data_IF_492116142540
#
_entry.id   IF_492116142540
#
_cell.length_a   1.000
_cell.length_b   1.000
_cell.length_c   1.000
_cell.angle_alpha   90.00
_cell.angle_beta   90.00
_cell.angle_gamma   90.00
#
_symmetry.space_group_name_H-M   'P 1'
#
loop_
_entity.id
_entity.type
_entity.pdbx_description
1 polymer ?
#
# COMPACT_ATOMS: atom_id res chain seq x y z
N UNK A 1 27.92 30.86 -9.02
CA UNK A 1 27.12 30.51 -7.96
C UNK A 1 25.71 30.08 -8.22
N UNK A 2 25.29 31.99 -9.02
CA UNK A 2 23.88 31.82 -9.03
C UNK A 2 23.57 30.53 -9.93
N UNK A 3 24.18 30.03 -10.88
CA UNK A 3 23.61 29.06 -11.65
C UNK A 3 23.47 27.60 -11.02
N UNK A 4 24.53 27.21 -9.99
CA UNK A 4 23.97 26.29 -9.33
C UNK A 4 22.98 26.45 -8.61
N UNK A 5 22.09 27.43 -7.73
CA UNK A 5 21.39 27.74 -7.30
C UNK A 5 20.10 27.63 -8.46
N UNK A 6 20.17 28.13 -9.84
CA UNK A 6 19.16 28.05 -10.32
C UNK A 6 18.68 26.33 -10.90
N UNK A 7 19.92 25.62 -11.19
CA UNK A 7 20.06 24.17 -11.56
C UNK A 7 19.08 23.39 -10.09
N UNK A 8 19.50 24.04 -9.38
CA UNK A 8 18.94 22.94 -8.16
C UNK A 8 17.54 23.66 -8.12
N UNK A 9 17.10 24.54 -8.28
CA UNK A 9 15.49 25.13 -8.30
C UNK A 9 15.15 24.30 -9.21
N UNK A 10 15.85 24.16 -10.77
CA UNK A 10 14.84 23.56 -12.00
C UNK A 10 14.58 21.79 -11.35
N UNK A 11 15.91 21.29 -10.85
CA UNK A 11 15.79 20.21 -10.34
C UNK A 11 14.39 19.55 -9.65
N UNK A 12 14.25 20.72 -8.34
CA UNK A 12 13.42 20.63 -7.26
C UNK A 12 12.08 20.65 -8.21
N UNK A 13 12.02 21.55 -8.74
CA UNK A 13 10.91 21.56 -9.48
C UNK A 13 10.66 20.67 -10.31
N UNK A 14 11.00 19.90 -11.20
CA UNK A 14 11.58 18.45 -12.19
C UNK A 14 10.57 17.38 -11.48
N UNK A 15 11.13 17.35 -10.07
CA UNK A 15 10.78 16.44 -9.28
C UNK A 15 9.30 16.49 -8.91
N UNK A 16 8.78 18.26 -8.77
CA UNK A 16 7.56 18.29 -8.08
C UNK A 16 6.78 17.41 -9.63
N UNK A 17 6.55 17.96 -10.24
CA UNK A 17 6.21 17.60 -11.36
C UNK A 17 5.99 16.58 -12.27
N UNK A 18 6.72 15.42 -11.62
CA UNK A 18 6.90 14.25 -12.05
C UNK A 18 6.00 14.00 -10.95
N UNK A 19 6.00 14.15 -10.10
CA UNK A 19 4.88 13.11 -8.77
C UNK A 19 3.41 13.85 -9.49
N UNK A 20 3.21 12.59 -9.89
CA UNK A 20 1.36 12.06 -10.45
C UNK A 20 1.46 11.19 -9.50
N UNK A 21 -0.26 11.20 -9.66
CA UNK A 21 -0.57 10.06 -8.40
C UNK A 21 -0.05 8.79 -8.07
N UNK A 22 -0.19 8.15 -9.56
CA UNK A 22 0.73 6.90 -9.61
C UNK A 22 2.21 6.79 -9.34
N UNK A 23 2.93 8.02 -9.41
CA UNK A 23 4.62 8.36 -8.82
C UNK A 23 4.12 8.25 -7.50
N UNK A 24 3.67 8.89 -6.71
CA UNK A 24 3.04 8.81 -5.52
C UNK A 24 3.28 7.53 -4.84
N UNK A 25 2.28 6.81 -5.26
CA UNK A 25 2.17 5.37 -5.03
C UNK A 25 2.83 4.82 -5.33
N UNK A 26 4.08 4.67 -6.04
CA UNK A 26 5.55 4.11 -5.95
C UNK A 26 6.25 4.76 -4.85
N UNK A 27 6.39 5.81 -4.85
CA UNK A 27 7.36 6.72 -3.65
C UNK A 27 6.95 6.43 -2.48
N UNK A 28 5.39 5.95 -1.85
CA UNK A 28 4.76 5.53 -0.67
C UNK A 28 5.49 4.27 -0.90
N UNK A 29 5.21 3.43 -1.64
CA UNK A 29 5.53 2.33 -1.65
C UNK A 29 7.69 1.85 -1.20
N UNK A 30 8.33 2.76 -2.06
CA UNK A 30 9.57 2.93 -1.04
C UNK A 30 9.44 3.45 0.03
N UNK A 31 8.96 4.04 0.72
CA UNK A 31 9.28 4.93 1.95
C UNK A 31 8.61 4.08 2.88
N UNK A 32 7.59 3.07 2.48
CA UNK A 32 6.99 1.90 3.23
C UNK A 32 8.18 0.74 3.51
N UNK A 33 9.10 0.56 2.39
CA UNK A 33 10.06 -0.73 2.37
C UNK A 33 11.51 -0.05 3.49
N UNK A 34 11.53 1.30 3.19
CA UNK A 34 12.70 1.62 4.51
C UNK A 34 12.04 2.49 5.47
N UNK A 35 10.62 1.66 6.29
CA UNK A 35 10.33 1.66 7.63
C UNK A 35 9.86 3.01 7.46
N UNK A 36 9.45 4.18 6.53
CA UNK A 36 9.62 5.62 6.63
C UNK A 36 8.06 5.56 6.85
N UNK A 37 7.18 5.14 7.80
CA UNK A 37 5.46 4.84 7.71
C UNK A 37 4.60 6.05 7.71
N UNK A 38 5.39 6.98 8.38
CA UNK A 38 4.29 8.08 8.89
C UNK A 38 4.76 9.40 7.22
N UNK A 39 5.73 8.88 6.69
CA UNK A 39 6.11 9.68 5.52
C UNK A 39 5.17 9.35 3.84
N UNK A 40 4.77 8.18 3.85
CA UNK A 40 4.10 7.18 3.69
C UNK A 40 3.01 7.74 3.23
N UNK A 41 2.43 7.59 4.31
CA UNK A 41 0.76 7.96 4.84
C UNK A 41 0.91 9.54 4.40
N UNK A 42 1.73 10.61 5.09
CA UNK A 42 1.71 11.76 4.01
C UNK A 42 1.56 11.81 2.66
N UNK A 43 2.25 11.01 1.84
CA UNK A 43 2.49 10.96 0.39
C UNK A 43 1.11 10.17 -0.36
N UNK A 44 0.51 9.59 0.59
CA UNK A 44 -0.33 8.89 0.15
C UNK A 44 -1.73 9.58 0.24
N UNK A 45 -2.03 10.27 1.31
CA UNK A 45 -2.74 11.33 1.70
C UNK A 45 -3.12 12.53 0.73
N UNK A 46 -2.14 13.06 -0.01
CA UNK A 46 -1.60 13.49 -0.84
C UNK A 46 -2.53 13.37 -2.03
N UNK A 47 -3.05 12.46 -2.54
CA UNK A 47 -3.40 11.65 -3.83
C UNK A 47 -5.23 11.87 -3.62
N UNK A 48 -5.56 13.14 -4.30
CA UNK A 48 -6.90 12.72 -4.40
C UNK A 48 -7.64 12.49 -5.50
N UNK A 49 -9.07 11.69 -4.38
CA UNK A 49 -9.69 10.85 -5.15
C UNK A 49 -9.22 9.42 -5.65
N UNK A 50 -8.45 9.07 -4.87
CA UNK A 50 -7.84 7.69 -5.08
C UNK A 50 -8.59 6.42 -6.63
N UNK A 51 -9.65 6.57 -5.85
CA UNK A 51 -10.85 5.90 -6.50
C UNK A 51 -10.94 5.98 -8.86
N UNK A 52 -10.95 7.06 -8.36
CA UNK A 52 -10.88 8.03 -9.70
C UNK A 52 -9.66 7.93 -10.33
N UNK A 53 -8.49 8.44 -9.69
CA UNK A 53 -7.39 9.03 -10.57
C UNK A 53 -6.37 8.32 -10.40
N UNK A 54 -6.71 6.82 -10.00
CA UNK A 54 -5.65 5.81 -10.05
C UNK A 54 -5.98 5.16 -11.10
N UNK A 55 -5.15 3.82 -11.37
CA UNK A 55 -5.18 2.42 -12.51
C UNK A 55 -6.19 1.55 -11.25
N UNK A 56 -7.07 1.03 -11.88
CA UNK A 56 -7.12 -0.71 -10.85
C UNK A 56 -6.00 -0.79 -10.04
N UNK A 57 -4.89 -1.29 -10.33
CA UNK A 57 -3.85 -1.64 -9.74
C UNK A 57 -2.85 -0.74 -8.88
N UNK A 58 -3.32 0.60 -9.46
CA UNK A 58 -2.57 1.49 -8.43
C UNK A 58 -3.45 1.65 -7.21
N UNK A 59 -4.64 1.35 -7.88
CA UNK A 59 -5.90 1.58 -6.44
C UNK A 59 -5.34 1.01 -5.47
N UNK A 60 -5.46 -0.41 -5.80
CA UNK A 60 -5.17 -1.82 -5.29
C UNK A 60 -3.84 -1.54 -3.95
N UNK A 61 -2.97 -0.90 -4.81
CA UNK A 61 -1.67 -0.88 -3.88
C UNK A 61 -1.46 0.27 -3.12
N UNK A 62 -2.35 0.98 -3.55
CA UNK A 62 -2.91 2.57 -2.29
C UNK A 62 -3.76 1.38 -1.16
N UNK A 63 -4.75 1.09 -1.66
CA UNK A 63 -5.03 0.64 -0.19
C UNK A 63 -4.37 -0.72 0.50
N UNK A 64 -3.68 -1.35 -0.25
CA UNK A 64 -2.91 -2.39 0.34
C UNK A 64 -1.66 -1.46 1.29
N UNK A 65 -0.82 -0.59 0.68
CA UNK A 65 -0.29 0.34 1.73
C UNK A 65 -0.56 0.86 2.76
N UNK A 66 -1.72 1.67 2.47
CA UNK A 66 -2.22 2.20 3.65
C UNK A 66 -2.87 1.30 4.34
N UNK A 67 -3.31 -0.03 4.50
CA UNK A 67 -3.91 -0.81 5.53
C UNK A 67 -2.57 -1.12 5.82
N UNK A 68 -1.47 -1.70 5.58
CA UNK A 68 0.21 -2.20 5.84
C UNK A 68 0.25 -0.72 7.27
N UNK A 69 0.27 0.60 6.95
CA UNK A 69 0.39 1.95 7.31
C UNK A 69 -0.16 1.73 8.61
N UNK A 70 -1.38 1.53 8.29
CA UNK A 70 -2.35 1.69 9.59
C UNK A 70 -2.33 0.31 11.30
N UNK A 71 -1.52 -1.03 10.25
CA UNK A 71 -1.34 -2.12 10.74
C UNK A 71 0.10 -1.68 11.51
N UNK A 72 1.28 -1.07 11.16
CA UNK A 72 1.73 -0.78 11.78
C UNK A 72 2.21 0.26 12.95
N UNK A 73 0.95 0.65 12.82
CA UNK A 73 0.94 2.13 13.61
C UNK A 73 -0.20 1.34 14.82
N UNK A 74 -0.92 0.02 14.60
CA UNK A 74 -1.52 -0.48 15.87
C UNK A 74 -2.97 -0.35 15.55
N UNK A 75 -3.85 0.65 14.65
CA UNK A 75 -4.54 1.08 14.84
C UNK A 75 -5.67 0.51 13.87
N UNK A 76 -5.48 -0.54 13.50
CA UNK A 76 -6.40 -1.30 12.33
C UNK A 76 -7.61 -1.48 13.56
N UNK A 77 -8.90 -1.14 12.38
CA UNK A 77 -10.32 -1.16 12.78
C UNK A 77 -11.17 -2.02 11.65
N UNK A 78 -12.54 -1.94 12.30
CA UNK A 78 -13.74 -2.40 10.86
C UNK A 78 -13.31 -1.48 10.14
N UNK A 79 -13.06 -0.19 9.94
CA UNK A 79 -12.97 0.79 8.58
C UNK A 79 -11.87 0.65 7.59
N UNK A 80 -10.98 -0.44 8.17
CA UNK A 80 -9.62 -1.18 7.16
C UNK A 80 -10.58 -2.23 6.78
N UNK A 81 -11.62 -2.86 7.22
CA UNK A 81 -12.04 -3.91 6.05
C UNK A 81 -12.20 -3.45 4.90
N UNK A 82 -13.35 -2.39 5.17
CA UNK A 82 -13.12 -2.13 3.52
C UNK A 82 -12.19 -1.41 2.85
N UNK A 83 -11.13 -0.42 3.39
CA UNK A 83 -9.81 -0.59 2.65
C UNK A 83 -9.54 -1.08 1.97
N UNK A 84 -9.36 -2.83 2.56
CA UNK A 84 -8.39 -4.11 2.33
C UNK A 84 -9.29 -4.72 0.97
N UNK A 85 -10.59 -4.86 1.13
CA UNK A 85 -11.07 -5.16 0.20
C UNK A 85 -10.12 -4.97 -1.31
N UNK A 86 -10.32 -4.22 -1.98
CA UNK A 86 -9.58 -3.87 -3.09
C UNK A 86 -8.39 -4.41 -3.57
N UNK A 87 -7.37 -4.28 -2.44
CA UNK A 87 -6.05 -5.09 -2.52
C UNK A 87 -6.68 -6.65 -2.27
N UNK A 88 -7.28 -7.26 -1.94
CA UNK A 88 -7.37 -8.74 -1.60
C UNK A 88 -7.80 -9.48 -3.15
N UNK A 89 -8.92 -8.20 -3.63
CA UNK A 89 -9.68 -8.70 -4.47
C UNK A 89 -8.18 -8.71 -6.33
N UNK A 90 -7.85 -7.86 -6.09
CA UNK A 90 -6.59 -7.03 -7.06
C UNK A 90 -5.82 -8.35 -7.48
N UNK A 91 -5.11 -8.34 -6.56
CA UNK A 91 -4.04 -8.55 -6.03
C UNK A 91 -4.22 -10.76 -5.84
N UNK A 92 -5.42 -11.11 -5.89
CA UNK A 92 -5.63 -12.84 -5.43
C UNK A 92 -6.00 -12.95 -6.84
N UNK A 93 -6.53 -12.28 -8.18
CA UNK A 93 -6.42 -12.70 -9.34
C UNK A 93 -6.10 -12.34 -10.85
N UNK A 94 -4.63 -11.60 -10.12
CA UNK A 94 -3.48 -10.80 -10.72
C UNK A 94 -2.49 -11.95 -11.42
N UNK A 95 -2.53 -13.01 -10.09
CA UNK A 95 -0.91 -13.90 -10.10
C UNK A 95 0.03 -12.70 -9.33
N UNK A 96 0.39 -11.78 -8.70
CA UNK A 96 0.56 -11.18 -8.15
C UNK A 96 0.81 -11.30 -6.63
N UNK A 97 1.53 -13.08 -6.33
CA UNK A 97 1.34 -13.83 -5.48
C UNK A 97 2.08 -13.07 -3.99
N UNK A 98 3.13 -11.99 -4.18
CA UNK A 98 3.65 -11.38 -2.80
C UNK A 98 2.66 -10.03 -2.64
N UNK A 99 2.20 -9.48 -3.38
CA UNK A 99 1.27 -8.48 -2.89
C UNK A 99 -0.47 -9.14 -2.32
N UNK A 100 -0.94 -10.51 -2.95
CA UNK A 100 -1.92 -10.98 -2.42
C UNK A 100 -1.44 -11.68 -1.17
N UNK A 101 -0.31 -12.24 -0.77
CA UNK A 101 0.35 -12.58 0.29
C UNK A 101 0.13 -11.60 1.10
N UNK A 102 0.93 -10.33 1.33
CA UNK A 102 0.99 -9.12 2.10
C UNK A 102 -0.62 -8.58 2.64
N UNK A 103 -1.53 -8.13 1.37
CA UNK A 103 -2.96 -8.28 1.62
C UNK A 103 -3.90 -9.12 2.30
N UNK A 104 -3.48 -10.08 2.33
CA UNK A 104 -4.44 -11.81 3.60
C UNK A 104 -3.46 -11.61 4.61
N UNK A 105 -2.40 -11.39 4.67
CA UNK A 105 -1.78 -10.79 6.24
C UNK A 105 -2.06 -10.22 7.09
N UNK A 106 -2.35 -8.85 6.33
CA UNK A 106 -3.00 -7.85 7.33
C UNK A 106 -4.51 -7.82 7.44
N UNK A 107 -5.00 -9.12 6.25
CA UNK A 107 -6.44 -9.27 6.74
C UNK A 107 -6.44 -10.11 8.22
N UNK A 108 -6.00 -10.86 8.09
CA UNK A 108 -5.76 -11.89 9.01
C UNK A 108 -5.21 -11.32 10.42
N UNK A 109 -4.15 -10.34 10.40
CA UNK A 109 -4.08 -9.66 11.72
C UNK A 109 -5.39 -8.35 12.16
N UNK A 110 -6.34 -8.26 11.55
CA UNK A 110 -7.31 -7.00 11.43
C UNK A 110 -8.58 -8.48 11.92
N UNK A 111 -8.91 -9.46 11.33
CA UNK A 111 -9.76 -10.48 11.97
C UNK A 111 -9.28 -10.17 13.18
N UNK A 112 -8.39 -10.98 13.76
CA UNK A 112 -7.64 -11.05 14.91
C UNK A 112 -7.89 -10.05 16.40
N UNK A 113 -7.67 -8.99 15.43
CA UNK A 113 -7.89 -7.77 16.46
C UNK A 113 -9.60 -7.60 16.82
N UNK A 114 -10.23 -8.14 15.15
CA UNK A 114 -11.68 -7.93 15.51
C UNK A 114 -12.50 -8.82 16.12
N UNK A 115 -11.61 -9.66 16.44
CA UNK A 115 -12.07 -11.12 17.29
C UNK A 115 -13.11 -12.11 16.11
N UNK A 116 -12.33 -12.37 15.42
CA UNK A 116 -12.98 -13.30 13.92
C UNK A 116 -11.86 -14.64 13.44
N UNK A 117 -11.72 -14.98 15.14
CA UNK A 117 -10.99 -16.13 14.93
C UNK A 117 -10.75 -17.06 13.57
N UNK A 118 -11.73 -17.60 13.23
CA UNK A 118 -11.87 -18.55 12.19
C UNK A 118 -11.51 -18.02 10.66
N UNK A 119 -11.87 -16.37 10.90
CA UNK A 119 -11.43 -15.93 9.39
C UNK A 119 -9.75 -15.59 9.84
N UNK A 120 -9.62 -15.21 10.85
CA UNK A 120 -8.14 -14.90 11.11
C UNK A 120 -7.26 -16.03 10.37
N UNK A 121 -7.63 -17.32 10.80
CA UNK A 121 -6.85 -18.31 10.13
C UNK A 121 -7.35 -18.85 9.33
N UNK A 122 -8.13 -18.86 8.25
CA UNK A 122 -8.57 -18.76 6.78
C UNK A 122 -7.47 -17.51 5.86
N UNK A 123 -7.23 -16.55 6.49
CA UNK A 123 -6.72 -15.47 6.04
C UNK A 123 -5.14 -15.75 6.13
N UNK A 124 -4.50 -16.22 6.81
CA UNK A 124 -3.16 -16.89 7.33
C UNK A 124 -3.27 -17.99 6.30
N UNK A 125 -3.80 -18.74 6.50
CA UNK A 125 -3.48 -20.18 5.64
C UNK A 125 -3.62 -19.76 4.00
N UNK A 126 -4.62 -18.59 3.70
CA UNK A 126 -5.01 -18.46 2.08
C UNK A 126 -3.28 -17.75 2.06
N UNK A 127 -2.39 -16.55 3.00
CA UNK A 127 -1.63 -16.16 2.66
C UNK A 127 -0.15 -17.10 2.44
N UNK A 128 -0.12 -18.34 3.26
CA UNK A 128 0.90 -19.11 3.03
C UNK A 128 0.78 -19.94 1.55
N UNK A 129 -0.52 -20.09 1.25
CA UNK A 129 -0.49 -20.58 0.03
C UNK A 129 0.31 -19.80 -1.38
N UNK A 130 0.03 -18.23 -0.87
CA UNK A 130 0.61 -17.27 -2.33
C UNK A 130 2.19 -17.33 -1.72
N UNK A 131 2.50 -17.31 -0.73
CA UNK A 131 3.77 -17.60 -0.23
C UNK A 131 4.77 -18.63 -0.98
N UNK A 132 3.62 -19.43 -0.99
CA UNK A 132 4.64 -20.78 -1.31
C UNK A 132 4.85 -20.96 -2.73
N UNK A 133 3.49 -20.35 -3.48
CA UNK A 133 3.82 -19.99 -5.31
C UNK A 133 4.48 -19.35 -5.58
N UNK A 134 5.30 -18.11 -4.87
CA UNK A 134 5.58 -16.95 -4.95
C UNK A 134 7.52 -17.27 -5.15
N UNK A 135 7.40 -18.57 -4.02
CA UNK A 135 8.92 -19.23 -3.90
C UNK A 135 9.01 -20.11 -5.32
N UNK A 136 8.35 -20.37 -6.10
CA UNK A 136 8.41 -21.22 -7.15
C UNK A 136 8.62 -20.36 -8.37
#
# INVERSE_FOLDING_TARGET
MRLKSLIGIILWGGMLVACGPDNRVALAEKLMAKQETDSAITVMNEIKEPLHNLSKRDYALYALLMSEAVHRKQQLNAATDTLLLPAIKYFSQSGDSLYAERALYCKAHLDRRLNRMSDAMQSFLKALLFLQNSGN
#
